data_IF_900582651312
#
_entry.id   IF_900582651312
#
_cell.length_a   1.000
_cell.length_b   1.000
_cell.length_c   1.000
_cell.angle_alpha   90.00
_cell.angle_beta   90.00
_cell.angle_gamma   90.00
#
_symmetry.space_group_name_H-M   'P 1'
#
loop_
_entity.id
_entity.type
_entity.pdbx_description
1 polymer ?
#
# COMPACT_ATOMS: atom_id res chain seq x y z
N UNK A 1 -24.38 -21.03 12.28
CA UNK A 1 -23.60 -19.37 12.64
C UNK A 1 -22.45 -20.14 13.42
N UNK A 2 -21.36 -20.50 12.97
CA UNK A 2 -20.40 -20.61 13.51
C UNK A 2 -19.34 -20.95 12.34
N UNK A 3 -18.93 -20.00 11.19
CA UNK A 3 -17.84 -20.04 10.31
C UNK A 3 -16.10 -19.55 10.79
N UNK A 4 -16.34 -18.75 12.13
CA UNK A 4 -14.90 -18.00 12.25
C UNK A 4 -14.10 -18.38 13.15
N UNK A 5 -14.26 -19.64 13.30
CA UNK A 5 -13.09 -20.61 14.50
C UNK A 5 -11.99 -21.38 13.58
N UNK A 6 -12.18 -21.64 12.43
CA UNK A 6 -11.80 -23.22 11.74
C UNK A 6 -10.08 -22.12 11.36
N UNK A 7 -10.71 -20.98 10.84
CA UNK A 7 -9.42 -20.00 9.76
C UNK A 7 -8.31 -19.81 10.92
N UNK A 8 -8.63 -19.55 11.75
CA UNK A 8 -7.28 -18.84 13.28
C UNK A 8 -6.67 -20.21 13.26
N UNK A 9 -7.69 -21.36 13.60
CA UNK A 9 -6.77 -22.00 13.69
C UNK A 9 -5.56 -23.14 12.89
N UNK A 10 -6.01 -22.89 11.68
CA UNK A 10 -4.93 -23.27 10.40
C UNK A 10 -4.48 -22.17 10.44
N UNK A 11 -4.68 -21.17 10.01
CA UNK A 11 -3.73 -19.58 10.41
C UNK A 11 -2.13 -19.51 11.56
N UNK A 12 -2.57 -20.05 12.32
CA UNK A 12 -1.61 -20.29 13.58
C UNK A 12 -1.11 -21.72 13.34
N UNK A 13 -1.32 -22.71 13.15
CA UNK A 13 -0.40 -23.83 12.53
C UNK A 13 0.25 -23.62 11.34
N UNK A 14 -0.17 -22.85 10.28
CA UNK A 14 0.70 -22.41 9.38
C UNK A 14 1.88 -21.73 9.76
N UNK A 15 1.76 -20.55 10.63
CA UNK A 15 2.55 -19.89 11.64
C UNK A 15 3.78 -20.60 12.06
N UNK A 16 2.81 -21.07 12.93
CA UNK A 16 3.88 -21.82 14.11
C UNK A 16 5.21 -22.89 12.85
N UNK A 17 4.61 -23.80 12.21
CA UNK A 17 5.25 -24.32 11.09
C UNK A 17 6.48 -23.33 10.80
N UNK A 18 5.52 -22.22 10.23
CA UNK A 18 6.78 -21.43 9.36
C UNK A 18 8.15 -20.63 10.31
N UNK A 19 7.44 -20.72 11.55
CA UNK A 19 8.58 -20.28 12.61
C UNK A 19 9.69 -21.39 12.89
N UNK A 20 9.36 -22.47 13.05
CA UNK A 20 9.99 -23.27 13.01
C UNK A 20 11.43 -23.76 12.23
N UNK A 21 10.43 -24.03 10.89
CA UNK A 21 11.39 -23.84 9.39
C UNK A 21 12.09 -22.73 9.13
N UNK A 22 12.01 -21.46 9.97
CA UNK A 22 13.00 -20.58 9.75
C UNK A 22 14.37 -20.35 11.29
N UNK A 23 13.76 -21.30 12.26
CA UNK A 23 14.58 -21.39 13.24
C UNK A 23 15.87 -22.56 13.08
N UNK A 24 15.18 -23.66 11.90
CA UNK A 24 15.58 -24.80 12.01
C UNK A 24 16.59 -25.16 10.50
N UNK A 25 16.48 -24.24 9.31
CA UNK A 25 17.39 -23.72 8.49
C UNK A 25 18.39 -23.83 8.40
N UNK A 26 19.20 -24.67 7.69
CA UNK A 26 20.42 -24.35 7.22
C UNK A 26 21.38 -23.72 6.33
N UNK A 27 19.94 -23.37 4.88
CA UNK A 27 20.33 -22.87 4.19
C UNK A 27 20.45 -21.64 3.63
N UNK A 28 21.37 -20.72 3.22
CA UNK A 28 20.82 -19.52 3.26
C UNK A 28 19.76 -18.96 2.33
N UNK A 29 18.74 -18.14 2.89
CA UNK A 29 17.06 -17.93 1.91
C UNK A 29 17.09 -16.05 2.78
N UNK A 30 16.79 -15.53 1.49
CA UNK A 30 16.31 -14.08 1.93
C UNK A 30 15.12 -14.35 1.47
N UNK A 31 14.27 -13.70 2.95
CA UNK A 31 13.03 -13.68 2.92
C UNK A 31 12.31 -12.51 2.75
N UNK A 32 11.16 -12.33 1.92
CA UNK A 32 10.86 -10.86 2.04
C UNK A 32 8.91 -11.07 3.01
N UNK A 33 9.02 -10.82 3.85
CA UNK A 33 7.28 -10.79 4.17
C UNK A 33 6.90 -9.08 4.05
N UNK A 34 5.47 -9.28 3.68
CA UNK A 34 4.55 -8.13 3.30
C UNK A 34 3.35 -8.13 4.56
N UNK A 35 2.77 -7.06 5.66
CA UNK A 35 1.79 -7.05 5.88
C UNK A 35 1.18 -5.93 6.16
N UNK A 36 -0.29 -5.84 6.32
CA UNK A 36 -0.74 -4.79 6.53
C UNK A 36 -1.59 -4.11 7.76
N UNK A 37 -1.55 -5.85 8.58
CA UNK A 37 -1.74 -5.72 10.09
C UNK A 37 -0.62 -6.09 10.81
N UNK A 38 -0.31 -5.23 12.13
CA UNK A 38 0.73 -5.87 12.63
C UNK A 38 0.26 -6.38 14.10
N UNK A 39 -0.91 -6.32 14.23
CA UNK A 39 -1.40 -6.31 15.44
C UNK A 39 -1.90 -8.39 15.43
N UNK A 40 -2.21 -8.49 14.66
CA UNK A 40 -2.03 -9.95 14.21
C UNK A 40 -0.87 -10.85 13.88
N UNK A 41 0.54 -10.16 14.05
CA UNK A 41 1.97 -10.55 13.78
C UNK A 41 2.05 -11.83 15.23
N UNK A 42 1.97 -12.63 15.23
CA UNK A 42 3.06 -12.72 16.39
C UNK A 42 4.22 -12.21 17.41
N UNK A 43 4.49 -12.10 18.36
CA UNK A 43 5.39 -11.30 18.98
C UNK A 43 6.68 -11.97 18.49
N UNK A 44 6.81 -13.38 18.41
CA UNK A 44 7.67 -13.90 18.28
C UNK A 44 8.06 -13.85 16.23
N UNK A 45 7.56 -13.22 15.44
CA UNK A 45 8.13 -13.11 14.73
C UNK A 45 8.96 -11.43 14.81
N UNK A 46 8.57 -10.81 15.23
CA UNK A 46 8.87 -9.41 15.26
C UNK A 46 10.33 -9.45 16.52
N UNK A 47 10.47 -10.49 17.15
CA UNK A 47 11.70 -10.98 17.67
C UNK A 47 13.17 -10.42 17.17
N UNK A 48 13.47 -9.68 17.58
CA UNK A 48 15.34 -9.72 16.62
C UNK A 48 15.71 -10.98 16.76
N UNK A 49 16.48 -11.21 16.08
CA UNK A 49 16.97 -12.06 15.22
C UNK A 49 16.34 -13.35 14.46
N UNK A 50 14.72 -13.10 14.22
CA UNK A 50 13.79 -13.67 13.15
C UNK A 50 13.78 -12.85 11.55
N UNK A 51 13.55 -11.67 12.16
CA UNK A 51 13.45 -10.54 10.45
C UNK A 51 14.48 -9.73 11.15
N UNK A 52 15.68 -9.63 10.16
CA UNK A 52 16.99 -8.53 10.23
C UNK A 52 16.78 -7.43 10.50
N UNK A 53 15.87 -6.93 9.43
CA UNK A 53 15.43 -5.40 9.07
C UNK A 53 13.78 -5.42 9.11
N UNK A 54 13.31 -4.75 10.04
CA UNK A 54 11.18 -4.11 9.67
C UNK A 54 11.37 -2.87 8.54
N UNK A 55 10.88 -2.92 7.82
CA UNK A 55 10.67 -1.33 6.93
C UNK A 55 9.46 -1.12 7.30
N UNK A 56 9.29 0.05 8.17
CA UNK A 56 7.62 0.41 7.25
C UNK A 56 7.42 1.70 6.53
N UNK A 57 6.44 1.12 5.75
CA UNK A 57 6.03 1.99 4.18
C UNK A 57 4.68 2.59 4.30
N UNK A 58 5.18 3.88 4.90
CA UNK A 58 3.94 4.74 4.82
C UNK A 58 3.37 5.60 3.62
N UNK A 59 2.27 5.64 3.81
CA UNK A 59 1.50 6.71 2.76
C UNK A 59 2.72 7.49 1.84
N UNK A 60 2.52 7.61 0.77
CA UNK A 60 3.58 8.52 -0.46
C UNK A 60 3.60 10.10 0.01
N UNK A 61 4.13 10.45 0.31
CA UNK A 61 4.59 11.77 0.19
C UNK A 61 4.22 12.40 -1.64
N UNK A 62 4.13 13.59 -1.50
CA UNK A 62 3.89 14.48 -2.97
C UNK A 62 4.94 13.96 -3.79
N UNK A 63 6.22 14.14 -3.79
CA UNK A 63 7.32 13.56 -4.94
C UNK A 63 6.87 12.01 -5.32
N UNK A 64 7.14 11.06 -4.13
CA UNK A 64 6.61 9.53 -4.45
C UNK A 64 4.80 9.78 -4.95
N UNK A 65 4.03 10.40 -4.89
CA UNK A 65 2.74 10.24 -5.56
C UNK A 65 3.46 11.04 -6.82
N UNK A 66 3.91 11.99 -7.42
CA UNK A 66 4.13 12.12 -9.01
C UNK A 66 4.80 10.98 -9.78
N UNK A 67 5.49 10.05 -8.94
CA UNK A 67 6.17 9.47 -9.68
C UNK A 67 5.47 8.03 -9.88
N UNK A 68 4.33 7.77 -8.80
CA UNK A 68 3.57 6.52 -8.72
C UNK A 68 1.78 7.43 -10.21
N UNK A 69 1.89 8.64 -10.16
CA UNK A 69 1.09 8.60 -11.69
C UNK A 69 2.08 8.42 -12.24
N UNK A 70 2.94 9.06 -12.85
CA UNK A 70 3.95 9.17 -14.01
C UNK A 70 4.02 7.33 -14.45
N UNK A 71 4.25 7.02 -13.75
CA UNK A 71 4.48 5.37 -13.96
C UNK A 71 3.20 4.55 -14.32
N UNK A 72 1.92 4.88 -13.49
CA UNK A 72 0.75 4.13 -13.89
C UNK A 72 -0.07 4.94 -15.04
N UNK A 73 0.37 6.27 -15.22
CA UNK A 73 0.27 6.58 -16.53
C UNK A 73 0.98 6.04 -17.84
N UNK A 74 1.85 5.96 -17.55
CA UNK A 74 2.96 4.97 -18.92
C UNK A 74 2.31 3.75 -18.99
N UNK A 75 1.99 3.11 -18.45
CA UNK A 75 1.65 1.79 -18.18
C UNK A 75 0.36 1.68 -18.93
N UNK A 76 -0.33 2.87 -19.14
CA UNK A 76 -1.64 3.15 -19.68
C UNK A 76 -1.18 3.75 -21.44
N UNK A 77 0.31 3.73 -21.81
CA UNK A 77 0.27 4.33 -22.70
C UNK A 77 -0.06 5.99 -22.51
N UNK A 78 -0.18 6.33 -21.83
CA UNK A 78 -0.76 7.76 -21.43
C UNK A 78 0.70 8.36 -21.73
N UNK A 79 1.13 9.73 -22.01
CA UNK A 79 2.05 10.33 -21.85
C UNK A 79 2.40 11.27 -20.69
N UNK A 80 2.97 11.32 -19.94
CA UNK A 80 3.15 11.67 -18.47
C UNK A 80 3.81 13.02 -18.32
N UNK A 81 3.93 13.47 -19.45
CA UNK A 81 4.49 15.23 -19.76
C UNK A 81 3.39 15.42 -20.50
N UNK A 82 2.08 15.35 -20.34
CA UNK A 82 0.45 15.89 -21.06
C UNK A 82 -0.69 16.18 -19.94
N UNK A 83 0.68 15.44 -19.05
CA UNK A 83 -0.57 15.82 -17.25
C UNK A 83 0.19 17.06 -16.73
N UNK A 84 -0.79 17.54 -15.86
CA UNK A 84 0.03 18.10 -14.57
C UNK A 84 0.40 17.45 -13.44
N UNK A 85 1.43 17.00 -13.24
CA UNK A 85 2.01 15.17 -12.22
C UNK A 85 1.80 16.49 -11.27
N UNK A 86 2.32 17.38 -10.88
CA UNK A 86 2.20 18.65 -9.40
C UNK A 86 1.06 18.67 -8.93
N UNK A 87 0.05 19.01 -9.93
CA UNK A 87 -1.18 19.95 -9.63
C UNK A 87 -2.00 18.29 -9.03
N UNK A 88 -1.96 17.24 -9.64
CA UNK A 88 -2.69 15.93 -9.68
C UNK A 88 -2.15 15.27 -8.15
N UNK A 89 -0.44 15.56 -7.38
CA UNK A 89 0.18 14.87 -6.77
C UNK A 89 -0.26 15.51 -5.31
N UNK A 90 -0.95 16.52 -5.69
CA UNK A 90 -1.31 17.74 -4.54
C UNK A 90 -2.70 17.48 -4.34
N UNK A 91 -3.83 17.07 -5.06
CA UNK A 91 -4.93 16.75 -5.03
C UNK A 91 -4.44 15.57 -4.82
N UNK A 92 -4.22 14.20 -4.61
CA UNK A 92 -4.09 13.17 -4.29
C UNK A 92 -3.63 13.15 -3.13
N UNK A 93 -3.19 14.03 -1.80
CA UNK A 93 -2.98 14.28 -0.56
C UNK A 93 -3.70 13.14 0.25
N UNK A 94 -2.89 12.36 1.13
CA UNK A 94 -3.10 11.47 1.53
C UNK A 94 -3.68 10.08 0.71
N UNK A 95 -3.69 10.00 -0.51
CA UNK A 95 -3.73 8.57 -0.96
C UNK A 95 -2.46 7.48 -1.51
N UNK A 96 -2.78 6.37 -1.23
CA UNK A 96 -1.96 5.44 -1.51
C UNK A 96 -1.69 5.20 -2.51
N UNK A 97 -1.12 4.23 -2.86
CA UNK A 97 -0.60 3.88 -4.62
C UNK A 97 -1.05 3.50 -5.48
N UNK A 98 -1.94 2.36 -4.53
CA UNK A 98 -3.27 1.66 -4.99
C UNK A 98 -4.42 2.48 -5.65
N UNK A 99 -4.80 3.90 -4.58
CA UNK A 99 -5.95 4.53 -4.61
C UNK A 99 -5.61 5.36 -6.04
N UNK A 100 -4.12 6.27 -6.18
CA UNK A 100 -3.88 6.16 -7.21
C UNK A 100 -3.98 5.45 -8.72
N UNK A 101 -3.61 4.44 -8.49
CA UNK A 101 -3.88 3.59 -9.89
C UNK A 101 -4.92 3.14 -10.07
N UNK A 102 -6.15 3.32 -9.40
CA UNK A 102 -7.38 3.45 -9.34
C UNK A 102 -8.38 4.63 -9.53
N UNK A 103 -7.54 5.88 -9.59
CA UNK A 103 -8.24 6.84 -9.87
C UNK A 103 -7.94 6.98 -11.44
N UNK A 104 -6.66 6.44 -11.60
CA UNK A 104 -6.19 6.99 -13.21
C UNK A 104 -7.28 5.76 -13.88
N UNK A 105 -7.65 4.81 -13.71
CA UNK A 105 -8.49 3.48 -13.79
C UNK A 105 -9.61 4.25 -14.13
N UNK A 106 -10.33 5.05 -12.75
CA UNK A 106 -11.88 5.26 -13.01
C UNK A 106 -11.66 6.50 -14.58
N UNK A 107 -10.87 7.46 -14.63
CA UNK A 107 -10.37 8.42 -15.01
C UNK A 107 -10.47 8.28 -16.36
N UNK A 108 -10.45 7.23 -16.70
CA UNK A 108 -9.72 6.36 -18.29
C UNK A 108 -11.16 5.89 -18.60
N UNK A 109 -11.92 5.24 -17.52
CA UNK A 109 -13.52 4.86 -18.03
C UNK A 109 -14.26 6.03 -18.08
N UNK A 110 -14.26 7.31 -17.59
CA UNK A 110 -14.72 8.26 -17.91
C UNK A 110 -14.26 9.08 -19.06
N UNK A 111 -13.20 8.97 -19.21
CA UNK A 111 -12.97 9.66 -20.96
C UNK A 111 -13.48 8.58 -22.34
N UNK A 112 -13.30 7.40 -22.01
CA UNK A 112 -13.91 6.88 -22.62
C UNK A 112 -15.35 6.78 -23.02
N UNK A 113 -16.04 6.97 -21.83
CA UNK A 113 -17.68 7.18 -21.85
C UNK A 113 -17.86 8.59 -22.32
N UNK A 114 -16.77 9.80 -22.20
CA UNK A 114 -17.43 10.92 -22.93
C UNK A 114 -16.70 10.92 -24.49
N UNK A 115 -16.16 9.76 -24.93
CA UNK A 115 -15.85 9.87 -26.02
C UNK A 115 -14.16 10.65 -26.06
N UNK A 116 -13.37 10.82 -24.93
CA UNK A 116 -12.41 12.46 -24.75
C UNK A 116 -11.45 11.25 -24.68
N UNK A 117 -9.94 12.17 -25.15
CA UNK A 117 -8.57 11.29 -24.54
C UNK A 117 -8.50 12.12 -23.13
N UNK A 118 -8.15 10.71 -22.11
CA UNK A 118 -7.71 11.52 -20.74
C UNK A 118 -6.63 12.45 -20.66
N UNK A 119 -6.93 13.57 -19.65
CA UNK A 119 -6.54 14.70 -19.68
C UNK A 119 -6.51 14.99 -18.18
N UNK A 120 -5.79 16.22 -17.70
CA UNK A 120 -5.74 16.75 -15.81
C UNK A 120 -6.85 16.95 -15.77
N UNK A 121 -7.45 17.37 -16.41
CA UNK A 121 -9.11 17.77 -15.48
C UNK A 121 -9.84 16.78 -15.66
N UNK A 122 -10.22 15.92 -15.95
CA UNK A 122 -10.97 14.65 -15.64
C UNK A 122 -10.19 13.56 -15.07
N UNK A 123 -8.92 13.61 -14.57
CA UNK A 123 -8.09 12.68 -13.54
C UNK A 123 -8.38 13.62 -12.13
N UNK A 124 -8.70 14.77 -12.51
CA UNK A 124 -8.64 15.80 -11.10
C UNK A 124 -9.96 15.29 -10.99
N UNK A 125 -10.98 15.47 -11.39
CA UNK A 125 -12.34 15.25 -10.82
C UNK A 125 -12.57 14.03 -10.62
N UNK A 126 -11.58 12.60 -10.74
CA UNK A 126 -11.92 11.26 -10.11
C UNK A 126 -10.90 11.50 -8.67
N UNK A 127 -9.79 12.05 -9.20
CA UNK A 127 -9.15 12.05 -7.42
C UNK A 127 -10.04 13.18 -6.17
N UNK A 128 -10.49 13.83 -6.53
CA UNK A 128 -10.95 14.89 -5.76
C UNK A 128 -12.80 14.18 -5.51
N UNK A 129 -13.32 13.82 -6.58
CA UNK A 129 -14.61 12.69 -5.95
C UNK A 129 -14.01 11.74 -4.72
N UNK A 130 -12.72 10.77 -4.92
CA UNK A 130 -12.67 9.93 -3.92
C UNK A 130 -11.85 10.08 -2.43
N UNK A 131 -12.68 9.83 -1.75
CA UNK A 131 -12.46 9.58 -0.07
C UNK A 131 -11.02 8.92 0.04
N UNK A 132 -9.86 9.73 0.79
CA UNK A 132 -8.39 9.06 0.85
C UNK A 132 -8.65 7.89 1.79
N UNK A 133 -7.81 7.28 1.16
CA UNK A 133 -7.07 6.27 2.86
C UNK A 133 -6.96 6.94 3.99
N UNK A 134 -6.07 7.81 3.62
CA UNK A 134 -5.98 8.84 4.98
C UNK A 134 -7.42 9.46 6.27
N UNK A 135 -7.93 9.17 5.02
CA UNK A 135 -9.38 9.70 6.37
C UNK A 135 -10.25 8.46 6.49
N UNK A 136 -10.30 7.10 5.33
CA UNK A 136 -11.51 6.47 6.07
C UNK A 136 -10.43 5.39 6.71
N UNK A 137 -8.96 5.44 7.14
CA UNK A 137 -8.53 4.45 7.84
C UNK A 137 -7.29 5.30 8.90
N UNK A 138 -7.72 6.94 9.27
CA UNK A 138 -7.32 7.38 9.95
C UNK A 138 -6.71 7.07 11.22
N UNK A 139 -6.90 6.53 12.17
CA UNK A 139 -7.06 6.24 13.75
C UNK A 139 -6.17 4.35 13.08
N UNK A 140 -6.19 4.20 12.09
CA UNK A 140 -5.46 2.81 11.90
C UNK A 140 -3.67 3.50 11.74
N UNK A 141 -3.91 4.01 10.65
CA UNK A 141 -2.64 5.04 10.18
C UNK A 141 -2.09 5.65 11.12
N UNK A 142 -2.45 6.63 11.96
CA UNK A 142 -1.77 6.70 12.84
C UNK A 142 -1.37 5.41 14.25
N UNK A 143 -1.84 4.69 14.57
CA UNK A 143 -1.85 3.50 15.66
C UNK A 143 -0.68 2.81 14.85
N UNK A 144 -0.26 2.46 13.24
CA UNK A 144 0.40 2.18 12.56
C UNK A 144 1.88 3.12 12.69
N UNK A 145 1.41 3.95 12.87
CA UNK A 145 2.42 5.07 12.49
C UNK A 145 3.41 5.67 14.52
N UNK A 146 2.60 5.25 15.06
CA UNK A 146 2.78 5.36 16.39
C UNK A 146 4.12 3.98 16.98
N UNK A 147 3.53 2.82 16.16
CA UNK A 147 4.18 1.81 16.74
C UNK A 147 5.52 1.76 15.87
N UNK A 148 5.71 2.23 14.36
CA UNK A 148 6.76 2.03 14.06
C UNK A 148 7.77 3.05 14.16
N UNK A 149 7.80 4.01 14.97
CA UNK A 149 8.43 5.22 15.46
C UNK A 149 9.96 4.50 16.00
N UNK A 150 9.36 3.51 17.08
CA UNK A 150 10.86 3.17 17.71
C UNK A 150 11.32 1.59 17.40
N UNK A 151 10.35 0.88 16.09
CA UNK A 151 10.80 -0.62 15.90
C UNK A 151 10.88 -0.56 14.69
N UNK A 152 11.02 0.55 13.30
CA UNK A 152 11.19 0.06 12.37
C UNK A 152 12.06 0.75 11.39
N UNK A 153 12.55 1.21 10.15
CA UNK A 153 13.27 1.84 9.49
C UNK A 153 12.32 2.55 8.34
N UNK A 154 12.40 3.73 8.12
CA UNK A 154 11.91 4.10 7.27
C UNK A 154 12.36 4.00 5.63
N UNK A 155 11.17 3.42 4.94
CA UNK A 155 11.27 2.45 3.54
C UNK A 155 11.29 3.97 2.45
#
# INVERSE_FOLDING_TARGET
MSQGSSDNGTSQRVLGTFLTWMAERRSRVFIVATSNDISHLPPELIRKGRLDEIFFVDLPDKASRQDILSIHLGKRHCLPEQFDLPALAEAADGFSGSEIEQAIVAALYRAAADETALNTAILLTEITSTSSLSVVMAENIARLRHWAQERTIPA
#
